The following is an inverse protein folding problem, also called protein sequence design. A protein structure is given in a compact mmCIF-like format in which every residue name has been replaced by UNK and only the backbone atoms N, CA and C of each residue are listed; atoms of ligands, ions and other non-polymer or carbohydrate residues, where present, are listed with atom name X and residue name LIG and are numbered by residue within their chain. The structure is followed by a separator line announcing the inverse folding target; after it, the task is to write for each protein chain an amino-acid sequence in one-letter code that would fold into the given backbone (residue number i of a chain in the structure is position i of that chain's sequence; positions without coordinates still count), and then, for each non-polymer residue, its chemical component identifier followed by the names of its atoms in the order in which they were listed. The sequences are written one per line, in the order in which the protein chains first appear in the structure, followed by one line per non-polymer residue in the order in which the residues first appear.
data_IF_373829788077
#
_entry.id   IF_373829788077
#
_cell.length_a   1.000
_cell.length_b   1.000
_cell.length_c   1.000
_cell.angle_alpha   90.00
_cell.angle_beta   90.00
_cell.angle_gamma   90.00
#
_symmetry.space_group_name_H-M   'P 1'
#
loop_
_entity.id
_entity.type
_entity.pdbx_description
1 polymer ?
#
# COMPACT_ATOMS: atom_id res chain seq x y z
N UNK A 1 2.60 18.45 -2.32
CA UNK A 1 2.93 16.52 -1.58
C UNK A 1 2.18 16.38 -0.53
N UNK A 2 1.28 16.01 0.23
CA UNK A 2 1.39 14.97 1.35
C UNK A 2 2.32 14.05 2.11
N UNK A 3 2.48 14.54 3.06
CA UNK A 3 3.74 13.64 3.80
C UNK A 3 2.55 12.35 4.03
N UNK A 4 3.06 11.38 4.36
CA UNK A 4 2.32 10.27 4.87
C UNK A 4 3.52 9.44 5.49
N UNK A 5 3.62 9.07 7.00
CA UNK A 5 3.49 8.39 7.80
C UNK A 5 3.17 6.97 8.24
N UNK A 6 3.98 6.14 7.59
CA UNK A 6 3.55 4.67 7.61
C UNK A 6 4.01 3.67 8.40
N UNK A 7 4.01 2.73 9.16
CA UNK A 7 4.36 1.69 10.07
C UNK A 7 4.21 0.48 9.38
N UNK A 8 5.61 -0.41 8.83
CA UNK A 8 4.77 -1.36 8.01
C UNK A 8 5.18 -2.96 9.36
N UNK A 9 4.23 -3.98 9.34
CA UNK A 9 4.71 -4.70 10.78
C UNK A 9 4.48 -6.18 9.78
N UNK A 10 5.36 -6.64 9.99
CA UNK A 10 5.57 -8.07 8.82
C UNK A 10 4.74 -9.23 9.95
N UNK A 11 4.47 -10.47 9.41
CA UNK A 11 3.87 -11.60 9.57
C UNK A 11 3.22 -11.75 11.02
N UNK A 12 2.23 -10.91 10.46
CA UNK A 12 0.93 -10.57 11.12
C UNK A 12 -0.18 -11.83 11.20
N UNK A 13 -0.95 -12.03 12.00
CA UNK A 13 -2.19 -13.07 11.78
C UNK A 13 -2.72 -12.23 11.80
N UNK A 14 -3.93 -12.14 10.39
CA UNK A 14 -4.87 -11.25 9.58
C UNK A 14 -6.16 -11.36 10.80
N UNK A 15 -6.03 -12.33 10.96
CA UNK A 15 -7.76 -12.16 11.83
C UNK A 15 -7.63 -11.70 13.16
N UNK A 16 -6.53 -11.97 13.80
CA UNK A 16 -5.80 -11.78 15.15
C UNK A 16 -6.15 -10.05 15.16
N UNK A 17 -5.24 -9.27 13.84
CA UNK A 17 -5.65 -7.99 14.15
C UNK A 17 -6.52 -7.21 13.68
N UNK A 18 -7.64 -8.19 12.68
CA UNK A 18 -9.12 -7.52 12.47
C UNK A 18 -9.54 -7.32 13.86
N UNK A 19 -9.77 -8.50 14.38
CA UNK A 19 -10.63 -8.45 15.71
C UNK A 19 -10.00 -7.63 16.85
N UNK A 20 -8.95 -7.27 17.11
CA UNK A 20 -8.02 -6.13 17.67
C UNK A 20 -8.64 -4.83 17.03
N UNK A 21 -8.54 -4.37 15.90
CA UNK A 21 -9.07 -3.16 15.51
C UNK A 21 -10.61 -2.99 15.47
N UNK A 22 -11.20 -4.07 15.65
CA UNK A 22 -12.59 -4.02 15.81
C UNK A 22 -13.35 -3.65 17.05
N UNK A 23 -12.23 -4.31 17.74
CA UNK A 23 -12.67 -4.05 19.43
C UNK A 23 -11.72 -2.86 20.03
N UNK A 24 -11.09 -1.84 19.18
CA UNK A 24 -10.70 -0.36 18.94
C UNK A 24 -11.85 0.79 18.51
N UNK A 25 -12.87 -0.04 17.66
CA UNK A 25 -13.82 0.74 17.20
C UNK A 25 -13.52 1.09 15.54
N UNK A 26 -12.50 0.12 15.56
CA UNK A 26 -11.91 0.33 13.74
C UNK A 26 -13.24 -0.11 12.70
N UNK A 27 -13.82 -0.08 12.09
CA UNK A 27 -14.62 -0.29 10.64
C UNK A 27 -14.23 -1.02 9.42
N UNK A 28 -14.52 -1.83 9.15
CA UNK A 28 -14.19 -2.51 7.92
C UNK A 28 -14.77 -1.29 6.60
N UNK A 29 -14.40 -0.61 5.88
CA UNK A 29 -14.46 -0.26 4.70
C UNK A 29 -14.48 -0.43 3.76
N UNK A 30 -13.71 -1.65 3.23
CA UNK A 30 -13.59 -1.94 1.91
C UNK A 30 -12.87 -3.67 2.77
N UNK A 31 -14.01 -4.27 2.05
CA UNK A 31 -13.39 -5.51 2.13
C UNK A 31 -12.31 -6.37 1.39
N UNK A 32 -11.77 -7.28 1.83
CA UNK A 32 -10.31 -7.98 1.08
C UNK A 32 -10.56 -8.28 -0.19
N UNK A 33 -9.40 -7.42 -0.82
CA UNK A 33 -9.63 -7.80 -2.47
C UNK A 33 -8.00 -7.54 -2.72
N UNK A 34 -7.82 -8.47 -4.37
CA UNK A 34 -6.76 -8.28 -4.55
C UNK A 34 -5.66 -7.42 -5.08
N UNK A 35 -4.79 -7.22 -4.49
CA UNK A 35 -3.81 -5.85 -5.38
C UNK A 35 -2.59 -6.75 -6.59
N UNK A 36 -2.53 -5.86 -7.38
CA UNK A 36 -1.88 -6.67 -8.16
C UNK A 36 -0.98 -4.92 -8.74
N UNK A 37 0.63 -5.44 -8.66
CA UNK A 37 1.40 -4.28 -9.00
C UNK A 37 2.25 -4.19 -10.14
N UNK A 38 2.39 -3.73 -10.59
CA UNK A 38 3.91 -3.86 -11.52
C UNK A 38 4.65 -2.80 -11.16
N UNK A 39 5.79 -2.51 -10.83
CA UNK A 39 7.39 -1.76 -10.31
C UNK A 39 8.24 -1.59 -11.60
N UNK A 40 8.00 -0.19 -12.01
CA UNK A 40 9.51 0.32 -12.96
C UNK A 40 10.40 1.09 -12.27
N UNK A 41 11.40 0.83 -12.68
CA UNK A 41 12.91 1.54 -12.69
C UNK A 41 12.55 2.89 -13.80
N UNK A 42 13.22 4.05 -13.17
CA UNK A 42 13.50 4.96 -13.50
C UNK A 42 13.94 5.37 -14.29
N UNK A 43 13.84 5.88 -15.96
CA UNK A 43 14.83 6.39 -16.59
C UNK A 43 16.27 7.33 -16.53
N UNK A 44 16.81 6.64 -17.33
CA UNK A 44 18.61 7.25 -17.11
C UNK A 44 18.15 8.84 -17.34
N UNK A 45 19.26 9.25 -15.81
CA UNK A 45 18.99 11.19 -15.54
C UNK A 45 17.58 11.54 -14.93
N UNK A 46 17.19 10.43 -14.67
CA UNK A 46 15.56 10.79 -13.38
C UNK A 46 15.98 9.83 -12.56
N UNK A 47 16.79 9.19 -11.99
CA UNK A 47 17.37 8.63 -10.64
C UNK A 47 16.42 9.08 -9.85
N UNK A 48 15.87 8.67 -8.63
CA UNK A 48 16.15 9.50 -7.59
C UNK A 48 16.49 8.45 -6.33
N UNK A 49 17.26 8.40 -5.75
CA UNK A 49 18.14 7.73 -4.57
C UNK A 49 17.17 6.64 -3.81
N UNK A 50 17.24 5.39 -4.06
CA UNK A 50 15.93 4.49 -3.53
C UNK A 50 14.71 4.67 -4.04
N UNK A 51 14.27 5.85 -5.04
CA UNK A 51 13.27 6.15 -5.48
C UNK A 51 12.34 4.74 -6.67
N UNK A 52 11.25 4.47 -7.41
CA UNK A 52 11.13 3.84 -7.39
C UNK A 52 9.32 4.24 -8.26
N UNK A 53 8.98 3.24 -9.13
CA UNK A 53 7.85 3.89 -9.56
C UNK A 53 6.65 2.55 -9.72
N UNK A 54 5.24 2.53 -9.43
CA UNK A 54 4.51 1.43 -9.37
C UNK A 54 2.99 2.15 -10.43
N UNK A 55 2.85 1.08 -10.46
CA UNK A 55 1.25 0.70 -11.32
C UNK A 55 0.57 -0.32 -10.32
N UNK A 56 -0.98 -0.10 -9.92
CA UNK A 56 -1.09 -1.07 -8.79
C UNK A 56 -2.83 -0.91 -9.14
N UNK A 57 -3.22 -1.66 -9.57
CA UNK A 57 -4.70 -1.86 -9.41
C UNK A 57 -5.36 -2.59 -8.04
N UNK A 58 -6.50 -1.73 -7.78
CA UNK A 58 -6.77 -1.86 -6.08
C UNK A 58 -8.32 -2.29 -6.48
N UNK A 59 -8.16 -3.16 -7.35
CA UNK A 59 -9.61 -3.72 -7.72
C UNK A 59 -10.61 -2.71 -8.38
N UNK A 60 -10.82 -1.41 -7.27
CA UNK A 60 -12.00 -0.84 -8.15
C UNK A 60 -11.50 0.97 -8.99
N UNK A 61 -10.38 0.67 -9.04
CA UNK A 61 -9.64 2.18 -9.31
C UNK A 61 -7.91 1.02 -9.51
N UNK A 62 -6.79 1.99 -10.64
CA UNK A 62 -5.85 2.22 -10.68
C UNK A 62 -4.96 3.14 -10.57
N UNK A 63 -3.71 3.10 -9.66
CA UNK A 63 -3.55 3.95 -9.02
C UNK A 63 -2.06 3.60 -9.11
N UNK A 64 -1.21 5.12 -9.55
CA UNK A 64 0.55 5.26 -9.98
C UNK A 64 1.01 6.19 -8.29
N UNK A 65 1.75 5.61 -8.09
CA UNK A 65 2.97 6.04 -7.43
C UNK A 65 4.19 6.21 -7.54
N UNK A 66 4.94 7.15 -7.57
CA UNK A 66 6.32 7.75 -7.32
C UNK A 66 6.83 7.75 -5.81
N UNK A 67 7.75 6.91 -5.28
CA UNK A 67 8.21 6.80 -3.69
C UNK A 67 9.67 7.26 -4.11
#
# INVERSE_FOLDING_TARGET
MQIEYEATFANIDKDEVRDRLQKAGGRLIKSEFMQKRRNFNLPRGNEIEGGWMRVRNEGDKITMRLK
#
